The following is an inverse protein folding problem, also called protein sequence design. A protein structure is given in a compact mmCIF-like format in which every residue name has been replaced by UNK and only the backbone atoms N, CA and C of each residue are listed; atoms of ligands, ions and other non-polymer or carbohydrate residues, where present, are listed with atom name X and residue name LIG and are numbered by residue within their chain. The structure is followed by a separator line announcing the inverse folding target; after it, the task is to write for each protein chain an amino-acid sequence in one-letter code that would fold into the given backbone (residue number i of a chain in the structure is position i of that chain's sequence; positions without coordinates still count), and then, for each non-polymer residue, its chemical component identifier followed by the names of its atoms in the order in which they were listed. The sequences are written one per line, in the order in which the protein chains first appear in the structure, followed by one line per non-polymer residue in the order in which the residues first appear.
data_IF_361351353216
#
_entry.id   IF_361351353216
#
_cell.length_a   1.000
_cell.length_b   1.000
_cell.length_c   1.000
_cell.angle_alpha   90.00
_cell.angle_beta   90.00
_cell.angle_gamma   90.00
#
_symmetry.space_group_name_H-M   'P 1'
#
loop_
_entity.id
_entity.type
_entity.pdbx_description
1 polymer ?
#
# COMPACT_ATOMS: atom_id res chain seq x y z
N UNK A 1 -3.86 -17.91 -10.85
CA UNK A 1 -4.20 -17.62 -9.97
C UNK A 1 -5.45 -16.22 -9.67
N UNK A 2 -6.62 -16.84 -10.11
CA UNK A 2 -7.89 -15.82 -10.40
C UNK A 2 -8.97 -17.11 -10.35
N UNK A 3 -9.69 -16.38 -9.01
CA UNK A 3 -11.36 -16.89 -9.23
C UNK A 3 -11.59 -15.93 -8.16
N UNK A 4 -12.69 -15.23 -8.48
CA UNK A 4 -13.26 -14.09 -7.73
C UNK A 4 -13.85 -14.77 -6.68
N UNK A 5 -13.90 -16.33 -6.35
CA UNK A 5 -14.41 -16.42 -5.03
C UNK A 5 -13.16 -17.05 -3.94
N UNK A 6 -11.98 -17.00 -4.31
CA UNK A 6 -11.06 -17.44 -3.76
C UNK A 6 -10.12 -16.43 -3.17
N UNK A 7 -9.46 -16.06 -4.20
CA UNK A 7 -8.73 -14.47 -3.43
C UNK A 7 -8.62 -13.72 -4.82
N UNK A 8 -9.51 -12.83 -4.81
CA UNK A 8 -9.41 -11.46 -5.34
C UNK A 8 -8.35 -10.52 -4.45
N UNK A 9 -7.59 -10.03 -5.21
CA UNK A 9 -6.31 -8.64 -4.34
C UNK A 9 -7.17 -7.59 -3.97
N UNK A 10 -8.10 -7.31 -4.43
CA UNK A 10 -9.12 -6.21 -3.52
C UNK A 10 -9.61 -6.71 -2.60
N UNK A 11 -10.49 -7.93 -2.33
CA UNK A 11 -10.87 -8.18 -0.77
C UNK A 11 -10.25 -8.76 0.01
N UNK A 12 -8.70 -9.26 -0.12
CA UNK A 12 -7.51 -9.57 0.74
C UNK A 12 -6.99 -9.24 1.48
N UNK A 13 -7.41 -7.35 1.53
CA UNK A 13 -7.28 -6.71 2.58
C UNK A 13 -8.24 -7.27 3.67
N UNK A 14 -9.54 -6.80 3.30
CA UNK A 14 -10.43 -6.79 4.15
C UNK A 14 -10.30 -8.28 5.19
N UNK A 15 -9.78 -9.38 4.55
CA UNK A 15 -9.67 -10.86 5.09
C UNK A 15 -8.88 -10.57 5.88
N UNK A 16 -7.57 -9.99 6.03
CA UNK A 16 -6.47 -9.70 6.83
C UNK A 16 -6.81 -9.44 7.91
N UNK A 17 -7.79 -8.13 8.08
CA UNK A 17 -9.13 -7.62 9.09
C UNK A 17 -9.88 -8.69 9.58
N UNK A 18 -10.27 -9.20 9.13
CA UNK A 18 -11.35 -10.09 9.33
C UNK A 18 -11.71 -11.36 8.80
N UNK A 19 -10.61 -12.58 9.03
CA UNK A 19 -10.89 -13.89 8.36
C UNK A 19 -11.54 -14.60 9.09
N UNK A 20 -12.36 -14.43 9.99
CA UNK A 20 -13.93 -15.39 9.80
C UNK A 20 -14.73 -15.22 9.40
N UNK A 21 -14.50 -13.80 8.54
CA UNK A 21 -15.44 -13.73 7.45
C UNK A 21 -14.87 -14.15 5.93
N UNK A 22 -16.30 -15.32 5.49
CA UNK A 22 -15.65 -16.42 4.27
C UNK A 22 -15.72 -15.61 2.82
N UNK A 23 -14.85 -15.83 2.44
CA UNK A 23 -14.04 -15.71 0.73
C UNK A 23 -15.37 -14.57 0.03
N UNK A 24 -16.81 -15.91 -0.14
CA UNK A 24 -17.59 -15.45 -0.49
C UNK A 24 -18.46 -13.73 -0.35
N UNK A 25 -18.54 -13.31 1.13
CA UNK A 25 -18.64 -12.29 1.65
C UNK A 25 -17.67 -11.07 1.71
N UNK A 26 -16.54 -11.50 0.91
CA UNK A 26 -15.52 -10.64 1.24
C UNK A 26 -15.98 -8.93 0.40
N UNK A 27 -16.47 -9.47 -0.65
CA UNK A 27 -16.26 -8.15 -1.55
C UNK A 27 -18.08 -7.14 -0.60
N UNK A 28 -18.71 -7.63 -0.19
CA UNK A 28 -19.99 -6.68 0.90
C UNK A 28 -19.17 -6.34 2.00
N UNK A 29 -18.15 -6.98 2.78
CA UNK A 29 -17.69 -6.35 3.94
C UNK A 29 -16.41 -5.15 3.72
N UNK A 30 -15.80 -5.56 2.24
CA UNK A 30 -15.16 -4.46 1.57
C UNK A 30 -16.19 -3.54 1.67
N UNK A 31 -17.01 -3.31 0.73
CA UNK A 31 -18.58 -2.25 0.17
C UNK A 31 -19.03 -1.81 2.07
N UNK A 32 -19.31 -2.55 2.86
CA UNK A 32 -19.39 -2.04 4.24
C UNK A 32 -18.42 -1.18 4.86
N UNK A 33 -17.04 -1.78 5.10
CA UNK A 33 -15.81 -1.15 5.27
C UNK A 33 -15.76 0.39 4.54
N UNK A 34 -15.55 0.62 3.08
CA UNK A 34 -15.67 1.65 2.62
C UNK A 34 -16.14 3.34 3.44
N UNK A 35 -17.30 3.07 3.57
CA UNK A 35 -17.71 4.59 4.27
C UNK A 35 -17.26 4.57 5.59
N UNK A 36 -16.79 3.86 6.44
CA UNK A 36 -16.38 3.68 7.92
C UNK A 36 -14.74 4.06 7.56
N UNK A 37 -14.34 3.72 6.55
CA UNK A 37 -12.40 4.32 6.40
C UNK A 37 -12.63 5.47 5.68
N UNK A 38 -13.58 5.68 4.60
CA UNK A 38 -13.89 7.25 4.45
C UNK A 38 -12.45 7.52 3.83
N UNK A 39 -12.31 8.99 3.93
CA UNK A 39 -10.93 9.30 3.29
C UNK A 39 -9.45 8.52 3.35
N UNK A 40 -9.72 7.54 4.54
CA UNK A 40 -8.37 6.76 4.15
C UNK A 40 -8.74 5.37 3.52
N UNK A 41 -9.85 5.21 3.07
CA UNK A 41 -10.00 4.20 1.52
C UNK A 41 -9.28 4.66 0.92
N UNK A 42 -8.10 3.96 0.33
CA UNK A 42 -7.77 3.89 -1.10
C UNK A 42 -7.93 2.64 -2.32
N UNK A 43 -8.83 3.44 -3.15
CA UNK A 43 -9.02 2.57 -4.29
C UNK A 43 -8.19 1.71 -5.20
N UNK A 44 -8.31 0.43 -5.04
CA UNK A 44 -7.45 -0.38 -5.93
C UNK A 44 -7.43 0.17 -7.17
N UNK A 45 -6.21 0.37 -8.01
CA UNK A 45 -5.96 0.52 -9.45
C UNK A 45 -5.80 -0.54 -10.20
N UNK A 46 -6.37 -0.88 -11.08
CA UNK A 46 -6.21 -1.83 -11.86
C UNK A 46 -4.58 -1.80 -12.90
N UNK A 47 -4.09 -2.42 -13.16
CA UNK A 47 -2.96 -2.18 -14.46
C UNK A 47 -3.56 -2.69 -15.48
N UNK A 48 -3.23 -1.58 -16.65
CA UNK A 48 -3.61 -2.00 -17.98
C UNK A 48 -2.34 -3.20 -18.61
N UNK A 49 -2.18 -3.48 -20.09
CA UNK A 49 -1.55 -4.54 -20.30
C UNK A 49 0.00 -4.11 -20.31
N UNK A 50 0.04 -2.85 -19.91
CA UNK A 50 1.35 -2.13 -19.64
C UNK A 50 1.62 -1.35 -18.28
N UNK A 51 2.10 -1.71 -17.23
CA UNK A 51 1.90 -1.01 -15.76
C UNK A 51 2.52 0.11 -15.74
N UNK A 52 2.58 1.18 -15.97
CA UNK A 52 2.90 1.95 -15.94
C UNK A 52 3.24 3.24 -14.81
N UNK A 53 1.76 3.25 -14.33
CA UNK A 53 1.35 3.81 -12.95
C UNK A 53 2.14 2.86 -11.70
N UNK A 54 2.82 1.68 -11.72
CA UNK A 54 3.47 1.56 -10.80
C UNK A 54 5.25 2.15 -11.08
N UNK A 55 5.62 2.54 -12.07
CA UNK A 55 6.67 3.27 -12.30
C UNK A 55 6.45 4.15 -10.85
N UNK A 56 5.78 5.69 -11.20
CA UNK A 56 4.98 6.67 -10.39
C UNK A 56 5.39 6.22 -8.93
N UNK A 57 4.55 4.63 -8.49
CA UNK A 57 3.97 4.58 -7.04
C UNK A 57 5.57 4.04 -6.38
N UNK A 58 6.42 3.49 -7.10
CA UNK A 58 7.69 3.16 -6.91
C UNK A 58 8.52 4.50 -6.84
N UNK A 59 8.80 5.56 -7.67
CA UNK A 59 9.60 6.05 -7.00
C UNK A 59 9.16 7.30 -6.58
N UNK A 60 7.62 7.23 -5.94
CA UNK A 60 7.29 8.03 -4.66
C UNK A 60 7.45 7.43 -3.85
N UNK A 61 7.65 5.88 -3.63
CA UNK A 61 7.84 4.57 -2.44
C UNK A 61 9.60 5.17 -2.25
N UNK A 62 10.05 5.32 -3.25
CA UNK A 62 11.79 5.64 -3.19
C UNK A 62 12.50 6.75 -2.52
N UNK A 63 10.98 7.76 -2.27
CA UNK A 63 11.52 9.12 -2.15
C UNK A 63 10.95 9.70 -0.66
N UNK A 64 10.03 8.67 -0.53
CA UNK A 64 9.24 9.03 0.67
C UNK A 64 9.18 7.45 1.87
N UNK A 65 10.04 6.62 1.95
CA UNK A 65 11.08 5.67 2.20
C UNK A 65 11.47 5.85 3.97
N UNK A 66 11.19 5.59 4.72
CA UNK A 66 11.67 5.80 5.96
C UNK A 66 12.19 4.69 6.48
N UNK A 67 13.37 4.83 7.36
CA UNK A 67 14.08 3.52 8.13
C UNK A 67 13.96 3.47 9.59
N UNK A 68 13.79 2.82 10.23
CA UNK A 68 14.34 2.54 11.79
C UNK A 68 16.06 1.79 11.71
N UNK A 69 16.72 2.25 12.98
CA UNK A 69 17.65 1.92 13.38
C UNK A 69 18.13 0.67 13.73
N UNK A 70 18.57 -0.13 13.51
CA UNK A 70 19.37 -1.79 14.05
C UNK A 70 19.59 -1.47 15.23
N UNK A 71 20.21 -0.67 15.66
CA UNK A 71 20.89 -0.40 17.11
C UNK A 71 20.05 0.84 17.91
N UNK A 72 20.39 0.32 19.77
CA UNK A 72 19.20 1.23 20.95
C UNK A 72 18.36 0.21 20.80
N UNK A 73 17.78 1.00 22.19
CA UNK A 73 17.08 0.30 22.82
C UNK A 73 15.47 0.90 22.52
N UNK A 74 15.34 2.04 22.60
CA UNK A 74 14.07 2.91 21.76
C UNK A 74 14.57 3.40 21.00
N UNK A 75 13.97 3.57 19.31
CA UNK A 75 14.35 3.68 17.90
C UNK A 75 13.17 4.20 17.00
N UNK A 76 13.55 5.16 16.48
CA UNK A 76 12.34 6.34 16.07
C UNK A 76 12.75 6.39 14.01
N UNK A 77 11.52 6.67 13.39
CA UNK A 77 11.45 6.80 12.28
C UNK A 77 12.20 7.63 11.52
N UNK A 78 13.02 7.62 10.50
CA UNK A 78 14.02 8.59 10.35
C UNK A 78 14.33 8.28 8.59
N UNK A 79 14.15 9.95 8.08
CA UNK A 79 14.52 9.85 6.12
C UNK A 79 16.01 10.30 6.10
N UNK A 80 16.92 9.45 5.27
CA UNK A 80 17.89 9.07 4.72
C UNK A 80 18.05 10.54 4.50
N UNK A 81 19.28 11.33 5.37
CA UNK A 81 19.73 12.95 5.02
C UNK A 81 20.49 13.10 3.60
N UNK A 82 21.33 11.98 2.80
CA UNK A 82 21.44 11.78 1.75
C UNK A 82 20.31 11.72 0.34
N UNK A 83 19.58 11.06 0.90
CA UNK A 83 18.86 11.13 0.29
C UNK A 83 17.96 12.52 -0.54
N UNK A 84 17.50 13.46 0.48
CA UNK A 84 17.43 14.72 0.55
C UNK A 84 18.50 15.18 -0.25
N UNK A 85 19.49 15.33 -0.69
CA UNK A 85 20.80 16.22 -1.35
C UNK A 85 20.57 14.76 -3.12
N UNK A 86 20.43 13.34 -2.91
CA UNK A 86 20.18 13.07 -4.22
C UNK A 86 19.30 13.33 -5.46
N UNK A 87 17.77 13.97 -4.60
CA UNK A 87 16.65 14.37 -5.31
C UNK A 87 16.80 15.87 -5.97
N UNK A 88 17.41 16.72 -4.39
CA UNK A 88 17.59 17.88 -4.72
C UNK A 88 18.87 18.10 -6.05
N UNK A 89 19.51 17.33 -6.26
CA UNK A 89 20.96 17.36 -7.59
C UNK A 89 20.00 16.89 -8.70
N UNK A 90 19.37 16.67 -8.66
CA UNK A 90 18.32 16.00 -9.95
C UNK A 90 17.39 16.56 -10.27
N UNK A 91 16.89 17.56 -9.87
CA UNK A 91 16.06 18.11 -10.10
C UNK A 91 16.15 19.32 -10.75
N UNK A 92 17.85 20.25 -11.07
CA UNK A 92 18.43 21.34 -11.63
C UNK A 92 18.73 20.26 -12.33
#
# INVERSE_FOLDING_TARGET
MFNKIHHDIGTHVIHHLFPQISHYHLEEATKAAKPILGKYYREPKNSGPIPFHLLKILATSLNEDNYVSDDGGIVFYQTDPQRLKYFKNKSN
#
